data_IF_035312402276
#
_entry.id   IF_035312402276
#
_cell.length_a   1.000
_cell.length_b   1.000
_cell.length_c   1.000
_cell.angle_alpha   90.00
_cell.angle_beta   90.00
_cell.angle_gamma   90.00
#
_symmetry.space_group_name_H-M   'P 1'
#
loop_
_entity.id
_entity.type
_entity.pdbx_description
1 polymer ?
#
# COMPACT_ATOMS: atom_id res chain seq x y z
N UNK A 1 69.83 -26.88 -48.44
CA UNK A 1 69.28 -26.72 -47.27
C UNK A 1 68.12 -25.99 -46.36
N UNK A 2 66.81 -26.47 -46.48
CA UNK A 2 65.39 -26.06 -45.74
C UNK A 2 66.04 -24.42 -44.56
N UNK A 3 66.06 -23.37 -44.48
CA UNK A 3 65.96 -22.83 -42.91
C UNK A 3 64.53 -22.68 -43.01
N UNK A 4 64.01 -23.05 -41.73
CA UNK A 4 62.10 -22.90 -41.54
C UNK A 4 62.53 -21.92 -40.42
N UNK A 5 61.97 -20.75 -40.56
CA UNK A 5 61.21 -19.64 -39.79
C UNK A 5 60.08 -20.02 -39.47
N UNK A 6 59.57 -20.32 -37.85
CA UNK A 6 58.57 -20.31 -37.34
C UNK A 6 57.79 -18.91 -37.38
N UNK A 7 56.80 -18.80 -37.56
CA UNK A 7 55.51 -17.40 -37.85
C UNK A 7 54.94 -17.79 -36.38
N UNK A 8 55.06 -16.86 -35.12
CA UNK A 8 54.11 -17.28 -34.23
C UNK A 8 53.46 -16.59 -34.32
N UNK A 9 52.05 -17.16 -34.48
CA UNK A 9 50.50 -16.26 -34.32
C UNK A 9 50.19 -15.58 -33.04
N UNK A 10 49.94 -14.08 -32.66
CA UNK A 10 49.52 -13.39 -32.10
C UNK A 10 48.14 -13.57 -31.62
N UNK A 11 47.61 -14.23 -31.02
CA UNK A 11 46.11 -14.31 -30.39
C UNK A 11 45.79 -12.87 -29.92
N UNK A 12 44.94 -12.15 -30.75
CA UNK A 12 44.37 -11.51 -29.49
C UNK A 12 43.19 -11.87 -28.83
N UNK A 13 43.48 -11.39 -27.45
CA UNK A 13 41.84 -11.61 -26.72
C UNK A 13 41.91 -10.35 -26.58
N UNK A 14 40.36 -9.93 -26.72
CA UNK A 14 39.55 -8.79 -26.68
C UNK A 14 38.75 -9.47 -25.25
N UNK A 15 39.29 -8.62 -23.90
CA UNK A 15 38.71 -8.51 -22.91
C UNK A 15 37.46 -7.56 -22.82
N UNK A 16 36.25 -8.02 -23.23
CA UNK A 16 35.21 -6.89 -22.80
C UNK A 16 34.97 -6.98 -21.49
N UNK A 17 35.32 -6.01 -20.91
CA UNK A 17 35.39 -5.63 -19.53
C UNK A 17 33.56 -5.08 -19.47
N UNK A 18 32.56 -6.03 -18.90
CA UNK A 18 31.13 -5.72 -18.59
C UNK A 18 30.82 -4.87 -17.25
N UNK A 19 30.73 -4.11 -17.49
CA UNK A 19 30.61 -2.95 -16.38
C UNK A 19 29.51 -3.14 -15.75
N UNK A 20 29.09 -3.66 -14.58
CA UNK A 20 27.30 -3.38 -14.18
C UNK A 20 26.80 -1.57 -13.80
N UNK A 21 26.24 -1.27 -15.03
CA UNK A 21 26.04 0.07 -14.36
C UNK A 21 24.02 -0.49 -13.70
N UNK A 22 24.60 -0.40 -12.06
CA UNK A 22 23.34 -0.56 -11.30
C UNK A 22 23.70 0.28 -10.25
N UNK A 23 23.25 2.27 -10.92
CA UNK A 23 23.26 3.02 -9.59
C UNK A 23 22.74 4.26 -10.00
N UNK A 24 21.65 4.65 -10.56
CA UNK A 24 20.80 6.16 -10.82
C UNK A 24 19.27 5.44 -10.87
N UNK A 25 17.97 6.42 -9.81
CA UNK A 25 17.12 6.22 -9.39
C UNK A 25 16.93 6.76 -8.35
N UNK A 26 17.55 8.10 -7.87
CA UNK A 26 16.63 8.61 -6.63
C UNK A 26 16.94 10.03 -6.86
N UNK A 27 15.91 11.07 -7.67
CA UNK A 27 16.03 12.42 -7.60
C UNK A 27 15.81 12.72 -6.52
N UNK A 28 16.00 13.42 -5.70
CA UNK A 28 16.05 14.78 -4.76
C UNK A 28 16.16 15.93 -5.44
N UNK A 29 14.52 16.71 -4.81
CA UNK A 29 14.56 18.16 -5.02
C UNK A 29 14.70 18.78 -3.83
N UNK A 30 15.89 19.24 -3.45
CA UNK A 30 15.08 20.48 -2.39
C UNK A 30 15.00 22.01 -3.25
N UNK A 31 14.67 22.37 -2.84
CA UNK A 31 14.40 23.96 -2.77
C UNK A 31 15.50 24.93 -2.46
N UNK A 32 15.86 26.23 -3.11
CA UNK A 32 15.03 27.26 -2.95
C UNK A 32 16.36 28.03 -4.51
N UNK A 33 15.48 29.31 -5.24
CA UNK A 33 15.23 30.67 -4.54
C UNK A 33 14.71 31.51 -5.93
N UNK A 34 13.67 32.44 -5.65
CA UNK A 34 12.89 33.91 -6.42
C UNK A 34 14.39 34.33 -6.61
N UNK A 35 13.80 35.40 -7.49
CA UNK A 35 13.19 36.29 -6.61
C UNK A 35 12.33 37.16 -8.45
N UNK A 36 11.15 37.85 -7.90
CA UNK A 36 10.48 39.65 -7.86
C UNK A 36 9.61 39.12 -9.18
N UNK A 37 8.55 39.61 -8.81
CA UNK A 37 7.25 40.07 -9.68
C UNK A 37 7.57 41.36 -10.77
N UNK A 38 6.49 41.70 -11.61
CA UNK A 38 6.02 42.97 -11.61
C UNK A 38 4.12 42.97 -11.49
N UNK A 39 3.66 43.58 -10.70
CA UNK A 39 2.11 44.32 -10.38
C UNK A 39 1.87 44.62 -12.09
N UNK A 40 0.36 44.53 -12.18
CA UNK A 40 -0.59 45.40 -11.99
C UNK A 40 -1.78 44.74 -13.16
N UNK A 41 -3.03 44.69 -12.43
CA UNK A 41 -4.07 44.31 -13.05
C UNK A 41 -5.86 44.14 -12.18
N UNK A 42 -6.17 45.48 -11.67
CA UNK A 42 -7.44 45.62 -11.08
C UNK A 42 -8.39 45.54 -11.90
N UNK A 43 -9.66 44.80 -11.43
CA UNK A 43 -11.10 44.82 -11.83
C UNK A 43 -11.50 44.36 -10.89
N UNK A 44 -12.86 44.60 -10.60
CA UNK A 44 -13.57 45.04 -9.10
C UNK A 44 -14.74 44.00 -8.37
N UNK A 45 -14.57 43.97 -7.23
CA UNK A 45 -15.70 43.06 -6.39
C UNK A 45 -16.81 43.97 -6.80
N UNK A 46 -18.34 43.48 -6.23
CA UNK A 46 -19.52 44.10 -5.88
C UNK A 46 -19.60 43.36 -4.28
N UNK A 47 -19.92 44.35 -3.58
CA UNK A 47 -19.88 44.43 -2.34
C UNK A 47 -21.47 43.77 -1.59
N UNK A 48 -21.61 43.40 -0.59
CA UNK A 48 -22.30 43.16 0.83
C UNK A 48 -23.86 43.15 0.11
N UNK A 49 -24.55 42.30 0.67
CA UNK A 49 -25.97 42.86 1.56
C UNK A 49 -26.21 41.63 2.98
N UNK A 50 -25.80 41.96 3.86
CA UNK A 50 -26.89 41.15 5.01
C UNK A 50 -28.01 40.84 5.09
N UNK A 51 -28.70 40.54 5.41
CA UNK A 51 -30.20 40.27 5.83
C UNK A 51 -30.77 39.02 7.34
N UNK A 52 -30.76 38.81 7.97
CA UNK A 52 -31.54 38.23 9.24
C UNK A 52 -32.62 37.71 8.93
N UNK A 53 -32.37 35.79 9.77
CA UNK A 53 -33.48 34.94 10.12
C UNK A 53 -35.16 35.86 10.22
N UNK A 54 -36.28 35.49 10.15
CA UNK A 54 -36.85 35.42 11.01
C UNK A 54 -37.72 33.49 11.27
N UNK A 55 -38.18 33.15 12.31
CA UNK A 55 -39.11 32.22 12.97
C UNK A 55 -39.99 32.87 13.60
N UNK A 56 -41.22 32.74 14.11
CA UNK A 56 -42.44 31.34 13.89
C UNK A 56 -43.34 31.61 13.57
N UNK A 57 -44.21 30.45 13.36
CA UNK A 57 -45.59 30.23 14.05
C UNK A 57 -46.07 28.82 13.67
N UNK A 58 -46.63 28.17 14.67
CA UNK A 58 -47.46 26.62 14.84
C UNK A 58 -48.52 26.42 14.19
N UNK A 59 -48.52 25.48 13.41
CA UNK A 59 -49.92 24.56 13.61
C UNK A 59 -49.43 23.40 13.96
N UNK A 60 -50.23 22.73 14.90
CA UNK A 60 -50.44 21.51 15.67
C UNK A 60 -51.47 20.64 15.12
N UNK A 61 -50.91 18.77 14.77
CA UNK A 61 -51.97 18.00 15.35
C UNK A 61 -50.79 16.86 15.62
N UNK A 62 -51.61 16.67 16.90
CA UNK A 62 -51.64 15.16 17.44
C UNK A 62 -51.85 14.10 16.92
N UNK A 63 -51.51 12.30 17.15
CA UNK A 63 -51.14 11.96 17.97
C UNK A 63 -50.66 10.88 16.80
N UNK A 64 -49.13 9.92 18.33
CA UNK A 64 -49.57 8.92 18.50
C UNK A 64 -48.33 8.59 19.13
N UNK A 65 -48.39 7.67 20.32
CA UNK A 65 -47.59 7.04 21.44
C UNK A 65 -46.80 5.89 20.94
N UNK A 66 -45.50 6.17 21.20
CA UNK A 66 -44.72 4.73 22.01
C UNK A 66 -43.42 5.37 22.35
N UNK A 67 -43.67 4.59 23.96
CA UNK A 67 -42.97 4.84 24.60
C UNK A 67 -41.37 4.61 24.59
N UNK A 68 -40.30 5.28 25.00
CA UNK A 68 -38.51 4.95 25.21
C UNK A 68 -38.30 3.78 26.04
N UNK A 69 -37.66 2.90 25.70
CA UNK A 69 -36.59 2.12 27.02
C UNK A 69 -35.78 2.27 26.46
N UNK A 70 -34.52 1.42 26.65
CA UNK A 70 -32.77 1.67 26.26
C UNK A 70 -33.04 0.26 26.11
N UNK A 71 -33.02 0.08 24.74
CA UNK A 71 -32.35 -1.95 24.21
C UNK A 71 -30.99 -1.30 24.37
N UNK A 72 -29.79 -1.92 25.25
CA UNK A 72 -28.95 -1.95 25.41
C UNK A 72 -28.48 -3.31 24.04
N UNK A 73 -27.86 -3.47 23.23
CA UNK A 73 -27.46 -4.22 22.13
C UNK A 73 -26.16 -3.86 21.81
N UNK A 74 -25.20 -4.46 22.58
CA UNK A 74 -23.98 -5.19 22.24
C UNK A 74 -23.97 -5.84 21.11
N UNK A 75 -23.68 -5.80 19.94
CA UNK A 75 -23.52 -6.32 18.19
C UNK A 75 -23.01 -7.89 18.75
N UNK A 76 -23.82 -8.96 18.70
CA UNK A 76 -23.48 -10.34 18.15
C UNK A 76 -22.89 -10.15 17.12
N UNK A 77 -21.29 -10.44 17.30
CA UNK A 77 -20.38 -10.68 16.27
C UNK A 77 -20.87 -12.03 15.50
N UNK A 78 -21.43 -12.12 14.20
CA UNK A 78 -21.66 -13.07 13.92
C UNK A 78 -20.75 -14.32 13.72
N UNK A 79 -20.84 -15.30 14.26
CA UNK A 79 -20.51 -16.59 13.98
C UNK A 79 -20.07 -16.33 12.15
N UNK A 80 -19.11 -15.82 11.32
CA UNK A 80 -18.61 -16.14 9.95
C UNK A 80 -17.49 -17.18 10.03
N UNK A 81 -16.98 -17.94 8.95
CA UNK A 81 -15.62 -18.68 8.82
C UNK A 81 -14.77 -17.80 8.86
N UNK A 82 -14.73 -16.69 9.59
CA UNK A 82 -13.46 -16.13 10.30
C UNK A 82 -13.67 -15.65 11.54
N UNK A 83 -14.41 -16.24 12.30
CA UNK A 83 -15.20 -15.92 13.60
C UNK A 83 -13.75 -15.86 14.59
N UNK A 84 -13.01 -15.59 15.14
CA UNK A 84 -12.12 -15.77 16.03
C UNK A 84 -10.77 -15.35 15.77
N UNK A 85 -10.36 -14.71 13.98
CA UNK A 85 -9.85 -14.60 13.17
C UNK A 85 -9.38 -13.03 14.04
N UNK A 86 -8.02 -12.63 14.17
CA UNK A 86 -7.14 -10.89 13.62
C UNK A 86 -6.46 -10.54 12.07
N UNK A 87 -7.36 -10.08 11.65
CA UNK A 87 -6.58 -9.41 10.58
C UNK A 87 -5.91 -8.31 10.82
N UNK A 88 -5.11 -7.93 10.29
CA UNK A 88 -4.43 -6.44 9.86
C UNK A 88 -4.03 -6.04 8.95
N UNK A 89 -4.92 -4.71 8.45
CA UNK A 89 -4.83 -3.95 7.21
C UNK A 89 -4.07 -2.52 7.13
N UNK A 90 -2.72 -2.48 6.57
CA UNK A 90 -2.12 -1.51 6.58
C UNK A 90 -2.38 -0.54 5.22
N UNK A 91 -3.24 0.40 4.98
CA UNK A 91 -3.14 1.16 4.02
C UNK A 91 -2.02 1.71 3.99
N UNK A 92 -1.05 1.30 2.82
CA UNK A 92 -0.06 2.17 2.44
C UNK A 92 -0.17 3.39 2.74
N UNK A 93 1.30 4.23 3.48
CA UNK A 93 0.95 5.47 3.30
C UNK A 93 0.48 6.64 3.99
N UNK A 94 -0.27 7.45 4.39
CA UNK A 94 -1.00 8.60 4.72
C UNK A 94 -1.31 9.68 3.99
N UNK A 95 -2.39 10.08 3.61
CA UNK A 95 -3.25 11.16 2.98
C UNK A 95 -2.63 12.78 2.71
N UNK A 96 -2.02 12.43 4.46
CA UNK A 96 -1.58 14.16 4.82
C UNK A 96 0.02 13.97 4.93
N UNK A 97 0.60 13.17 4.74
CA UNK A 97 2.84 13.02 4.67
C UNK A 97 2.85 13.99 3.84
N UNK A 98 2.12 14.97 2.72
CA UNK A 98 2.86 15.62 1.85
C UNK A 98 3.06 16.82 2.77
N UNK A 99 2.34 17.48 3.81
CA UNK A 99 2.72 18.31 4.31
C UNK A 99 2.95 18.31 5.80
N UNK A 100 3.92 17.25 6.02
CA UNK A 100 4.64 16.41 7.09
C UNK A 100 5.96 15.80 6.45
N UNK A 101 6.63 16.42 6.05
CA UNK A 101 7.87 15.92 5.18
C UNK A 101 8.91 15.70 6.44
N UNK A 102 8.95 16.27 7.59
CA UNK A 102 10.49 16.41 8.49
C UNK A 102 9.36 15.42 9.43
N UNK A 103 8.47 15.14 9.20
CA UNK A 103 7.85 13.88 10.71
C UNK A 103 8.80 12.74 9.67
N UNK A 104 8.09 12.73 8.69
CA UNK A 104 7.89 11.20 7.44
C UNK A 104 9.62 10.99 7.18
N UNK A 105 9.95 11.85 6.99
CA UNK A 105 12.00 11.80 6.94
C UNK A 105 12.88 11.49 8.06
N UNK A 106 12.21 11.27 9.02
CA UNK A 106 12.76 10.96 10.02
C UNK A 106 13.26 9.56 10.19
N UNK A 107 14.38 9.24 10.53
CA UNK A 107 14.48 7.99 10.37
C UNK A 107 14.39 6.74 11.26
N UNK A 108 13.90 5.85 11.52
CA UNK A 108 13.40 4.94 12.32
C UNK A 108 14.24 3.49 11.97
N UNK A 109 14.27 2.34 12.78
CA UNK A 109 15.12 1.18 12.28
C UNK A 109 13.82 0.51 11.76
N UNK A 110 14.56 -0.60 10.67
CA UNK A 110 13.65 -0.89 9.53
C UNK A 110 14.05 -2.83 9.97
N UNK A 111 15.26 -2.95 10.80
CA UNK A 111 15.09 -4.00 11.30
C UNK A 111 16.49 -4.76 11.14
N UNK A 112 16.75 -4.42 9.39
CA UNK A 112 18.29 -4.84 8.57
C UNK A 112 18.83 -3.22 8.29
N UNK A 113 18.14 -2.06 8.61
CA UNK A 113 19.25 -1.27 7.70
C UNK A 113 17.89 0.38 8.86
N UNK A 114 17.95 1.48 8.27
CA UNK A 114 17.47 2.67 9.03
C UNK A 114 17.07 3.33 7.43
N UNK A 115 15.60 3.44 7.72
CA UNK A 115 15.22 4.36 6.66
C UNK A 115 14.35 5.54 7.09
N UNK A 116 13.81 6.26 6.17
CA UNK A 116 12.57 7.23 6.49
C UNK A 116 11.23 6.42 7.24
N UNK A 117 10.62 7.50 8.11
CA UNK A 117 9.78 7.22 8.94
C UNK A 117 7.97 6.23 7.71
N UNK A 118 7.99 7.06 7.02
CA UNK A 118 7.09 7.17 6.23
C UNK A 118 7.20 7.70 4.29
N UNK A 119 6.70 7.26 3.63
CA UNK A 119 6.84 8.06 1.99
C UNK A 119 5.70 8.73 1.94
N UNK A 120 5.43 9.88 0.54
CA UNK A 120 3.91 10.16 0.44
C UNK A 120 3.46 9.03 -0.52
N UNK A 121 3.94 8.05 -1.12
CA UNK A 121 3.70 7.14 -2.38
C UNK A 121 3.85 7.81 -3.63
N UNK A 122 3.57 7.50 -4.74
CA UNK A 122 3.01 7.49 -6.04
C UNK A 122 1.30 8.22 -6.26
N UNK A 123 1.13 8.39 -7.55
CA UNK A 123 -0.18 8.89 -7.61
C UNK A 123 -0.14 8.56 -9.17
N UNK A 124 -1.45 8.73 -9.62
CA UNK A 124 -1.84 8.60 -10.84
C UNK A 124 -1.26 9.88 -11.31
N UNK A 125 -0.93 10.07 -13.23
CA UNK A 125 -0.82 11.37 -13.68
C UNK A 125 -1.68 12.31 -13.71
N UNK A 126 -3.00 11.92 -13.53
CA UNK A 126 -4.24 12.66 -12.88
C UNK A 126 -4.28 13.41 -11.75
N UNK A 127 -3.19 12.68 -10.94
CA UNK A 127 -3.28 13.23 -9.43
C UNK A 127 -4.05 12.29 -8.68
N UNK A 128 -4.73 11.48 -8.62
CA UNK A 128 -4.90 10.52 -7.49
C UNK A 128 -3.81 9.74 -7.05
N UNK A 129 -3.91 9.61 -5.72
CA UNK A 129 -3.13 9.61 -4.99
C UNK A 129 -2.76 8.08 -4.41
N UNK A 130 -1.80 7.37 -4.38
CA UNK A 130 -1.48 5.95 -3.47
C UNK A 130 -2.38 5.97 -2.36
N UNK A 131 -2.05 7.00 -1.74
CA UNK A 131 -2.59 7.11 -0.16
C UNK A 131 -4.03 7.08 0.07
N UNK A 132 -4.64 8.11 -0.86
CA UNK A 132 -6.45 7.61 -1.25
C UNK A 132 -6.44 6.05 -1.66
N UNK A 133 -5.98 6.03 -2.51
CA UNK A 133 -6.36 4.49 -3.00
C UNK A 133 -6.07 3.21 -2.08
N UNK A 134 -4.92 3.43 -1.08
CA UNK A 134 -4.61 2.40 0.05
C UNK A 134 -5.33 2.38 0.83
N UNK A 135 -6.48 3.82 1.02
CA UNK A 135 -6.89 4.19 1.87
C UNK A 135 -8.53 3.35 2.13
N UNK A 136 -8.94 3.69 0.50
CA UNK A 136 -10.62 3.35 0.57
C UNK A 136 -10.46 1.80 0.05
N UNK A 137 -9.22 1.25 -0.57
CA UNK A 137 -9.46 -0.23 -0.59
C UNK A 137 -9.59 -1.08 0.44
N UNK A 138 -8.22 -0.55 1.60
CA UNK A 138 -8.20 -1.13 2.95
C UNK A 138 -9.43 -1.05 3.63
N UNK A 139 -10.33 -0.14 3.53
CA UNK A 139 -11.80 0.61 4.36
C UNK A 139 -12.71 -0.70 3.54
N UNK A 140 -12.38 -0.86 2.31
CA UNK A 140 -13.63 -2.25 1.77
C UNK A 140 -13.37 -3.65 2.13
N UNK A 141 -12.00 -3.99 2.32
CA UNK A 141 -11.66 -5.35 2.89
C UNK A 141 -12.18 -5.51 3.81
N UNK A 142 -12.15 -4.52 4.74
CA UNK A 142 -12.09 -4.39 5.96
C UNK A 142 -13.75 -4.67 6.37
N UNK A 143 -14.39 -3.95 5.68
CA UNK A 143 -15.79 -4.25 5.57
C UNK A 143 -16.41 -5.69 5.34
N UNK A 144 -15.23 -6.27 3.79
CA UNK A 144 -15.90 -7.58 3.84
C UNK A 144 -15.33 -8.77 4.67
N UNK A 145 -14.14 -8.79 5.58
CA UNK A 145 -13.84 -8.85 6.57
C UNK A 145 -14.21 -9.07 7.62
N UNK A 146 -14.61 -8.50 8.21
CA UNK A 146 -15.63 -7.93 9.54
C UNK A 146 -17.16 -8.87 9.34
N UNK A 147 -17.60 -8.78 7.91
CA UNK A 147 -18.76 -9.25 7.34
C UNK A 147 -18.91 -11.01 7.42
N UNK A 148 -17.63 -11.60 7.41
CA UNK A 148 -16.78 -12.86 7.59
C UNK A 148 -16.58 -13.27 9.12
N UNK A 149 -16.86 -12.60 9.91
CA UNK A 149 -16.64 -12.88 11.06
C UNK A 149 -15.39 -12.42 11.67
N UNK A 150 -14.40 -11.78 11.17
CA UNK A 150 -13.02 -11.30 11.12
C UNK A 150 -12.85 -10.33 12.55
N UNK A 151 -12.03 -10.31 13.35
CA UNK A 151 -11.67 -8.71 13.89
C UNK A 151 -10.62 -8.27 13.21
N UNK A 152 -10.79 -6.98 12.75
CA UNK A 152 -10.01 -6.29 11.50
C UNK A 152 -9.58 -4.83 12.18
N UNK A 153 -7.84 -4.65 12.60
CA UNK A 153 -7.29 -3.52 12.97
C UNK A 153 -6.70 -3.17 11.67
N UNK A 154 -6.36 -1.80 11.86
CA UNK A 154 -5.58 -1.07 10.50
C UNK A 154 -5.02 -0.27 11.31
N UNK A 155 -4.14 -0.30 10.89
CA UNK A 155 -2.44 0.74 11.25
C UNK A 155 -2.81 1.93 11.07
N UNK A 156 -3.23 2.45 10.34
CA UNK A 156 -4.08 3.72 10.49
C UNK A 156 -5.59 3.81 9.46
N UNK A 157 -6.38 4.75 9.51
CA UNK A 157 -7.86 5.03 9.03
C UNK A 157 -8.09 6.47 8.63
N UNK A 158 -6.53 7.10 8.22
CA UNK A 158 -7.16 8.58 7.31
C UNK A 158 -7.37 9.77 8.64
N UNK A 159 -7.33 9.23 9.59
CA UNK A 159 -7.39 10.17 11.48
C UNK A 159 -5.83 10.43 11.84
N UNK A 160 -4.76 10.44 11.28
CA UNK A 160 -3.69 10.84 11.78
C UNK A 160 -2.96 12.27 10.98
N UNK A 161 -2.12 13.25 11.37
CA UNK A 161 -2.01 13.91 10.52
C UNK A 161 -0.48 13.59 9.61
N UNK A 162 0.53 12.07 9.70
CA UNK A 162 1.25 11.40 9.30
C UNK A 162 1.43 10.02 9.89
N UNK A 163 2.17 9.34 9.48
CA UNK A 163 2.58 7.97 9.43
C UNK A 163 1.03 7.32 9.93
N UNK A 164 1.02 6.35 10.99
CA UNK A 164 2.30 5.83 10.91
C UNK A 164 3.24 5.53 10.87
N UNK A 165 5.04 5.65 11.42
CA UNK A 165 5.92 5.09 10.80
C UNK A 165 5.90 3.65 10.15
N UNK A 166 7.06 2.86 9.61
CA UNK A 166 7.03 1.83 8.90
C UNK A 166 7.60 0.93 9.79
N UNK A 167 7.97 0.88 11.47
CA UNK A 167 7.93 0.40 12.32
C UNK A 167 6.99 0.12 13.22
N UNK A 168 6.56 1.21 13.13
CA UNK A 168 5.24 1.12 14.64
C UNK A 168 3.94 0.14 13.19
N UNK A 169 4.00 0.21 12.24
CA UNK A 169 3.18 -0.22 11.27
C UNK A 169 3.27 -1.85 11.26
N UNK A 170 4.51 -2.18 11.72
CA UNK A 170 4.79 -3.73 11.64
C UNK A 170 4.69 -3.79 13.48
N UNK A 171 4.86 -3.27 14.14
CA UNK A 171 4.42 -3.22 15.66
C UNK A 171 3.13 -3.61 16.26
N UNK A 172 1.82 -2.51 15.09
CA UNK A 172 0.90 -3.13 15.35
C UNK A 172 0.28 -4.56 14.98
N UNK A 173 0.62 -4.60 13.65
CA UNK A 173 0.61 -6.61 13.59
C UNK A 173 0.63 -7.08 14.77
N UNK A 174 2.19 -6.82 15.25
CA UNK A 174 2.74 -8.12 16.17
C UNK A 174 1.81 -8.05 17.58
N UNK A 175 1.39 -6.94 17.97
CA UNK A 175 0.60 -6.28 19.07
C UNK A 175 -0.77 -6.72 19.15
N UNK A 176 -0.94 -6.98 18.00
CA UNK A 176 -2.52 -7.68 17.86
C UNK A 176 -2.55 -9.16 17.89
N UNK A 177 -1.34 -9.71 17.75
CA UNK A 177 -1.66 -11.07 17.49
C UNK A 177 -1.82 -11.57 16.18
N UNK A 178 -1.99 -10.88 14.98
CA UNK A 178 -2.76 -10.70 13.68
C UNK A 178 -2.42 -12.59 13.31
N UNK A 179 -3.15 -12.95 12.79
CA UNK A 179 -3.18 -13.99 12.25
C UNK A 179 -2.49 -13.57 10.82
N UNK A 180 -3.12 -12.79 10.05
CA UNK A 180 -2.17 -12.18 8.76
C UNK A 180 -2.28 -11.03 9.15
N UNK A 181 -1.48 -9.95 8.22
CA UNK A 181 -0.98 -8.75 8.04
C UNK A 181 -0.74 -8.75 6.65
N UNK A 182 -1.76 -7.76 6.37
CA UNK A 182 -1.79 -7.05 4.52
C UNK A 182 -1.44 -6.20 4.11
N UNK A 183 -0.48 -5.14 3.94
CA UNK A 183 0.01 -3.72 3.08
C UNK A 183 -0.56 -3.81 2.11
N UNK A 184 -1.59 -2.60 1.48
CA UNK A 184 -2.23 -2.61 0.44
C UNK A 184 -1.53 -1.06 0.07
N UNK A 185 -0.65 -1.31 -1.15
CA UNK A 185 -0.10 -0.41 -2.21
C UNK A 185 -0.44 -0.67 -3.12
N UNK A 186 0.13 0.71 -4.15
CA UNK A 186 0.07 0.59 -5.72
C UNK A 186 1.10 1.25 -5.96
N UNK A 187 1.81 0.85 -6.98
CA UNK A 187 3.34 1.27 -7.59
C UNK A 187 3.71 2.12 -8.60
N UNK A 188 4.58 2.94 -9.14
CA UNK A 188 5.00 3.87 -9.43
C UNK A 188 5.77 3.92 -10.59
N UNK A 189 6.11 2.49 -11.15
CA UNK A 189 6.89 2.54 -12.28
C UNK A 189 6.56 3.07 -13.42
N UNK A 190 7.86 3.93 -14.02
CA UNK A 190 8.22 4.72 -14.69
C UNK A 190 8.48 3.97 -16.25
N UNK A 191 8.80 3.01 -16.51
CA UNK A 191 9.12 2.48 -17.72
C UNK A 191 8.24 2.19 -18.59
N UNK A 192 8.22 2.54 -19.84
CA UNK A 192 7.39 2.00 -20.68
C UNK A 192 6.21 0.94 -20.74
N UNK A 193 5.06 1.25 -20.71
CA UNK A 193 4.19 -0.37 -20.61
C UNK A 193 4.29 -1.24 -19.24
N UNK A 194 5.30 -0.47 -18.65
CA UNK A 194 4.66 -1.38 -17.47
C UNK A 194 3.94 -1.30 -16.58
N UNK A 195 3.64 -2.79 -16.19
CA UNK A 195 1.77 -2.86 -15.58
C UNK A 195 1.93 -4.13 -15.34
N UNK A 196 0.33 -4.11 -13.98
CA UNK A 196 -0.02 -5.53 -13.32
C UNK A 196 0.54 -5.37 -12.15
N UNK A 197 0.07 -6.31 -11.42
CA UNK A 197 0.23 -6.32 -9.80
C UNK A 197 1.19 -7.22 -9.28
N UNK A 198 1.72 -7.20 -8.29
CA UNK A 198 2.55 -8.19 -7.60
C UNK A 198 2.47 -8.16 -6.14
N UNK A 199 2.63 -9.43 -5.43
CA UNK A 199 2.67 -9.71 -4.07
C UNK A 199 4.12 -9.96 -3.44
N UNK A 200 4.96 -8.94 -3.05
CA UNK A 200 5.77 -8.91 -1.82
C UNK A 200 5.62 -9.96 -0.59
N UNK A 201 7.06 -10.46 -0.68
CA UNK A 201 6.80 -11.64 0.30
C UNK A 201 8.31 -11.53 1.39
N UNK A 202 8.46 -11.83 2.58
CA UNK A 202 9.94 -11.53 2.76
C UNK A 202 10.55 -12.41 2.41
N UNK A 203 11.70 -11.82 2.81
CA UNK A 203 12.66 -13.15 2.82
C UNK A 203 13.11 -13.65 4.04
N UNK A 204 14.29 -14.59 4.22
CA UNK A 204 14.59 -14.96 5.79
C UNK A 204 15.16 -14.11 5.81
N UNK A 205 15.42 -13.23 6.86
CA UNK A 205 16.41 -12.49 7.72
C UNK A 205 16.68 -12.67 9.14
N UNK A 206 17.63 -12.78 9.56
CA UNK A 206 17.82 -12.96 11.08
C UNK A 206 19.34 -11.84 11.42
N UNK A 207 18.64 -10.60 12.21
CA UNK A 207 19.43 -9.81 13.25
C UNK A 207 19.19 -9.79 14.59
N UNK A 208 19.65 -8.94 14.81
CA UNK A 208 19.61 -8.39 16.35
C UNK A 208 18.02 -7.90 16.57
N UNK A 209 17.82 -6.71 15.53
CA UNK A 209 16.43 -6.19 15.30
C UNK A 209 15.46 -6.71 14.21
N UNK A 210 15.85 -7.97 14.30
CA UNK A 210 14.48 -8.40 13.27
C UNK A 210 14.65 -10.36 12.69
N UNK A 211 14.08 -11.22 12.80
CA UNK A 211 14.07 -12.26 12.60
C UNK A 211 12.44 -12.64 11.90
N UNK A 212 12.75 -13.26 10.44
CA UNK A 212 11.48 -13.10 9.87
C UNK A 212 11.54 -14.65 9.50
N UNK A 213 12.54 -15.62 10.22
CA UNK A 213 12.14 -17.17 9.55
C UNK A 213 11.19 -17.70 10.03
N UNK A 214 10.41 -17.47 10.83
CA UNK A 214 9.01 -18.23 11.20
C UNK A 214 8.00 -17.86 10.45
N UNK A 215 8.31 -16.10 9.91
CA UNK A 215 7.19 -15.98 9.09
C UNK A 215 7.19 -16.16 7.50
N UNK A 216 8.46 -16.50 6.84
CA UNK A 216 8.65 -16.50 5.30
C UNK A 216 7.49 -18.00 4.91
N UNK A 217 7.39 -18.70 5.88
CA UNK A 217 6.55 -20.25 4.79
C UNK A 217 5.24 -19.62 4.84
N UNK A 218 4.29 -18.90 5.99
CA UNK A 218 3.42 -18.73 5.87
C UNK A 218 2.57 -17.77 5.53
N UNK A 219 4.00 -16.34 5.54
CA UNK A 219 3.79 -14.56 4.11
C UNK A 219 3.70 -15.49 2.86
N UNK A 220 4.83 -16.92 2.11
CA UNK A 220 4.19 -17.36 1.23
C UNK A 220 3.21 -17.82 0.90
N UNK A 221 2.51 -18.60 1.73
CA UNK A 221 0.96 -19.00 1.49
C UNK A 221 0.16 -18.32 1.17
N UNK A 222 0.32 -16.93 1.73
CA UNK A 222 -0.55 -15.94 1.99
C UNK A 222 -0.59 -15.33 0.89
N UNK A 223 0.71 -15.02 0.46
CA UNK A 223 0.91 -14.20 -1.24
C UNK A 223 0.38 -14.74 -1.93
N UNK A 224 0.63 -16.44 -2.07
CA UNK A 224 0.01 -17.05 -3.15
C UNK A 224 -1.64 -17.08 -3.46
N UNK A 225 -2.21 -16.70 -2.17
CA UNK A 225 -3.41 -17.00 -1.83
C UNK A 225 -4.04 -15.72 -2.48
N UNK A 226 -3.26 -14.74 -2.05
CA UNK A 226 -3.48 -13.11 -2.67
C UNK A 226 -3.51 -13.08 -4.18
N UNK A 227 -2.27 -13.32 -4.44
CA UNK A 227 -1.83 -13.78 -5.92
C UNK A 227 -3.15 -13.91 -6.27
N UNK A 228 -3.73 -15.22 -6.50
CA UNK A 228 -4.63 -15.96 -6.92
C UNK A 228 -6.02 -15.42 -7.03
N UNK A 229 -6.35 -15.25 -5.82
CA UNK A 229 -8.23 -14.20 -5.51
C UNK A 229 -8.37 -12.74 -6.26
N UNK A 230 -7.34 -12.23 -6.22
CA UNK A 230 -6.57 -11.51 -6.71
C UNK A 230 -6.68 -10.95 -8.25
N UNK A 231 -6.43 -11.86 -8.60
CA UNK A 231 -6.03 -12.31 -10.43
C UNK A 231 -7.72 -12.14 -11.18
N UNK A 232 -8.08 -13.22 -10.30
CA UNK A 232 -9.50 -14.05 -10.57
C UNK A 232 -10.47 -12.83 -10.24
N UNK A 233 -10.49 -11.99 -9.21
CA UNK A 233 -11.30 -10.84 -8.75
C UNK A 233 -11.34 -9.48 -9.75
N UNK A 234 -9.98 -9.47 -10.56
CA UNK A 234 -9.75 -8.03 -11.01
C UNK A 234 -9.22 -8.18 -12.36
N UNK A 235 -9.32 -9.14 -12.98
CA UNK A 235 -8.96 -9.75 -14.23
C UNK A 235 -7.48 -8.90 -14.49
N UNK A 236 -6.52 -8.28 -13.69
CA UNK A 236 -5.23 -7.32 -13.67
C UNK A 236 -4.06 -8.46 -14.20
N UNK A 237 -3.25 -8.73 -14.91
CA UNK A 237 -1.97 -9.20 -15.47
C UNK A 237 -0.84 -8.98 -13.86
N UNK A 238 -0.13 -10.41 -13.60
CA UNK A 238 1.27 -10.10 -13.24
C UNK A 238 1.69 -8.92 -13.53
N UNK A 239 2.15 -8.64 -12.51
CA UNK A 239 2.88 -7.25 -12.96
C UNK A 239 4.63 -7.78 -14.43
N UNK A 240 4.26 -7.09 -15.47
CA UNK A 240 5.60 -7.18 -16.14
C UNK A 240 7.40 -6.57 -16.18
N UNK A 241 6.61 -6.08 -15.10
CA UNK A 241 8.63 -5.21 -14.54
C UNK A 241 9.48 -6.15 -13.33
N UNK A 242 8.37 -6.88 -12.37
CA UNK A 242 8.65 -7.45 -11.32
C UNK A 242 8.56 -8.91 -11.34
N UNK A 243 9.24 -9.41 -10.22
CA UNK A 243 8.83 -11.22 -9.58
C UNK A 243 9.36 -11.74 -10.93
N UNK A 244 9.57 -11.30 -12.09
CA UNK A 244 9.94 -12.67 -13.31
C UNK A 244 8.50 -13.34 -13.19
N UNK A 245 7.99 -12.73 -13.12
CA UNK A 245 6.68 -13.77 -13.81
C UNK A 245 5.93 -14.56 -13.13
N UNK A 246 6.17 -15.22 -11.75
CA UNK A 246 6.14 -15.03 -10.96
C UNK A 246 4.55 -14.07 -10.39
N UNK A 247 4.26 -13.71 -10.13
CA UNK A 247 3.91 -12.44 -9.65
C UNK A 247 3.99 -12.30 -8.35
N UNK A 248 4.89 -13.14 -7.37
CA UNK A 248 5.82 -12.76 -6.34
C UNK A 248 7.35 -12.14 -6.39
N UNK A 249 7.41 -10.85 -5.67
CA UNK A 249 8.84 -10.52 -5.19
C UNK A 249 9.11 -10.93 -3.93
N UNK A 250 10.10 -11.44 -3.67
CA UNK A 250 10.87 -11.64 -2.76
C UNK A 250 11.88 -10.59 -2.16
N UNK A 251 11.45 -9.70 -0.62
CA UNK A 251 12.55 -8.54 -0.52
C UNK A 251 12.66 -8.73 0.84
N UNK A 252 13.60 -8.20 1.48
CA UNK A 252 14.51 -7.83 2.37
C UNK A 252 14.70 -5.98 3.07
N UNK A 253 14.04 -5.93 2.07
CA UNK A 253 14.68 -4.12 2.23
C UNK A 253 13.14 -3.48 2.79
N UNK A 254 12.25 -4.05 3.27
CA UNK A 254 10.93 -3.42 3.82
C UNK A 254 10.89 -3.68 5.11
N UNK A 255 11.21 -2.62 5.92
CA UNK A 255 11.10 -2.42 7.81
C UNK A 255 9.57 -3.36 8.01
N UNK A 256 8.90 -2.58 7.06
CA UNK A 256 7.10 -3.51 7.77
C UNK A 256 7.43 -5.12 7.58
N UNK A 257 8.01 -5.56 6.88
CA UNK A 257 8.22 -7.26 6.24
C UNK A 257 9.08 -7.61 7.75
N UNK A 258 10.38 -6.84 7.47
CA UNK A 258 11.35 -7.34 8.11
C UNK A 258 11.08 -7.12 9.71
N UNK A 259 10.66 -6.51 10.11
CA UNK A 259 9.93 -6.33 11.72
C UNK A 259 8.74 -6.90 11.73
N UNK A 260 8.32 -7.79 11.15
CA UNK A 260 6.77 -8.30 11.16
C UNK A 260 7.50 -9.73 12.11
N UNK A 261 6.14 -10.14 13.31
CA UNK A 261 6.39 -11.38 13.67
C UNK A 261 5.23 -12.54 13.35
N UNK A 262 4.33 -11.65 12.73
CA UNK A 262 2.95 -12.42 11.57
C UNK A 262 3.36 -12.37 10.56
N UNK A 263 2.71 -13.58 9.83
CA UNK A 263 2.43 -13.43 8.58
C UNK A 263 2.02 -12.31 8.19
N UNK A 264 2.51 -11.92 7.23
CA UNK A 264 2.85 -10.97 6.58
C UNK A 264 3.10 -10.49 5.20
N UNK A 265 2.44 -9.45 3.96
CA UNK A 265 2.98 -9.45 2.97
C UNK A 265 2.01 -8.10 2.41
N UNK A 266 3.15 -7.69 1.65
CA UNK A 266 2.39 -6.64 0.25
C UNK A 266 1.84 -6.90 -0.90
N UNK A 267 0.81 -6.33 -1.04
CA UNK A 267 0.08 -6.35 -2.65
C UNK A 267 0.20 -4.84 -3.08
N UNK A 268 0.99 -4.92 -4.38
CA UNK A 268 0.93 -3.93 -5.06
C UNK A 268 -0.14 -4.14 -6.17
N UNK A 269 -1.00 -3.03 -6.28
CA UNK A 269 -2.74 -3.61 -7.10
C UNK A 269 -2.29 -3.48 -8.55
N UNK A 270 -1.19 -2.24 -8.75
CA UNK A 270 -1.27 -2.18 -10.15
C UNK A 270 0.01 -0.98 -10.02
N UNK A 271 0.39 -0.49 -11.18
CA UNK A 271 0.74 0.81 -11.78
C UNK A 271 0.39 1.55 -12.13
N UNK A 272 0.25 2.53 -11.03
CA UNK A 272 -0.42 3.96 -10.88
C UNK A 272 0.08 4.89 -12.26
N UNK A 273 1.39 4.65 -12.52
CA UNK A 273 2.18 5.25 -13.53
C UNK A 273 1.76 4.99 -14.90
N UNK A 274 0.77 3.55 -15.44
CA UNK A 274 0.19 3.13 -16.59
C UNK A 274 -1.11 3.73 -16.64
N UNK A 275 -1.61 4.04 -17.68
CA UNK A 275 -2.79 4.56 -18.19
C UNK A 275 -3.89 3.24 -18.08
N UNK A 276 -3.50 2.30 -18.30
CA UNK A 276 -4.53 1.21 -17.90
C UNK A 276 -4.91 0.85 -17.15
N UNK A 277 -4.03 0.77 -15.92
CA UNK A 277 -3.62 0.38 -14.69
C UNK A 277 -4.80 1.13 -14.24
N UNK A 278 -4.20 2.58 -14.15
CA UNK A 278 -4.84 3.90 -13.83
C UNK A 278 -6.04 3.77 -14.02
N UNK A 279 -6.65 3.80 -14.89
CA UNK A 279 -7.99 3.76 -15.01
C UNK A 279 -8.80 2.62 -13.79
N UNK A 280 -8.51 1.12 -13.85
CA UNK A 280 -8.64 0.50 -13.10
C UNK A 280 -8.66 1.51 -11.78
N UNK A 281 -7.48 1.46 -10.94
CA UNK A 281 -7.14 2.40 -9.86
C UNK A 281 -8.57 3.33 -9.38
N UNK A 282 -8.80 3.97 -10.42
CA UNK A 282 -9.47 5.47 -10.14
C UNK A 282 -10.90 4.76 -10.06
N UNK A 283 -11.38 3.72 -10.66
CA UNK A 283 -12.51 3.44 -10.81
C UNK A 283 -13.03 2.79 -9.32
N UNK A 284 -14.15 2.96 -8.69
CA UNK A 284 -14.69 2.66 -7.30
C UNK A 284 -15.36 1.08 -7.94
N UNK A 285 -15.80 0.89 -9.00
CA UNK A 285 -16.20 -0.54 -9.02
C UNK A 285 -15.19 -1.56 -9.42
N UNK A 286 -14.04 -1.09 -9.71
CA UNK A 286 -13.25 -2.10 -10.04
C UNK A 286 -12.70 -1.77 -8.03
N UNK A 287 -11.90 -1.18 -7.11
CA UNK A 287 -11.46 -0.92 -5.97
C UNK A 287 -12.09 -2.12 -5.31
N UNK A 288 -13.72 -1.88 -5.56
CA UNK A 288 -14.53 -2.76 -4.78
C UNK A 288 -14.16 -4.44 -5.62
N UNK A 289 -13.89 -4.65 -6.63
CA UNK A 289 -13.21 -5.92 -7.40
C UNK A 289 -11.80 -6.60 -6.68
N UNK A 290 -10.86 -5.50 -6.33
CA UNK A 290 -9.77 -5.63 -5.83
C UNK A 290 -9.63 -6.02 -3.90
N UNK A 291 -10.66 -5.31 -3.47
CA UNK A 291 -11.11 -5.53 -2.10
C UNK A 291 -11.35 -6.92 -2.14
N UNK A 292 -13.12 -7.45 -3.33
CA UNK A 292 -13.06 -8.52 -2.90
C UNK A 292 -12.08 -9.89 -3.21
N UNK A 293 -11.35 -9.18 -4.33
CA UNK A 293 -10.08 -10.84 -3.94
C UNK A 293 -8.91 -10.74 -3.63
N UNK A 294 -8.59 -9.34 -2.61
CA UNK A 294 -7.73 -9.42 -1.08
C UNK A 294 -8.41 -10.14 -0.16
N UNK A 295 -9.78 -9.62 0.02
CA UNK A 295 -10.44 -10.20 0.91
C UNK A 295 -10.71 -12.06 1.18
N UNK A 296 -11.23 -12.40 -0.10
CA UNK A 296 -10.99 -13.67 -0.28
C UNK A 296 -9.29 -14.50 -0.31
N UNK A 297 -8.31 -13.61 -0.77
CA UNK A 297 -7.02 -14.01 -0.81
C UNK A 297 -6.74 -14.54 0.92
N UNK A 298 -6.99 -13.27 1.64
CA UNK A 298 -6.67 -13.19 3.11
C UNK A 298 -7.74 -14.64 4.01
N UNK A 299 -8.86 -14.69 2.97
CA UNK A 299 -9.75 -15.61 4.30
C UNK A 299 -9.18 -16.97 3.47
N UNK A 300 -9.00 -17.69 2.24
CA UNK A 300 -8.45 -18.84 1.50
C UNK A 300 -7.39 -19.41 2.65
N UNK A 301 -6.04 -18.31 2.92
CA UNK A 301 -5.03 -18.49 3.79
C UNK A 301 -5.54 -18.81 5.22
N UNK A 302 -6.76 -18.46 5.93
CA UNK A 302 -7.04 -18.38 7.20
C UNK A 302 -7.26 -19.86 7.47
N UNK A 303 -8.44 -19.73 6.80
CA UNK A 303 -9.33 -21.45 6.94
C UNK A 303 -8.81 -22.44 5.99
N UNK A 304 -8.01 -22.48 5.04
CA UNK A 304 -7.45 -23.63 4.32
C UNK A 304 -5.90 -23.80 5.13
N UNK A 305 -6.18 -23.63 6.36
CA UNK A 305 -4.42 -23.80 7.25
C UNK A 305 -4.30 -25.21 8.03
N UNK A 306 -4.70 -26.66 6.83
CA UNK A 306 -4.07 -27.65 6.55
C UNK A 306 -2.61 -27.85 5.97
#
# INVERSE_FOLDING_TARGET
MRSESRRGSRSLIAVAALLPTCCAGWLVWQSFDDPQEPSAGAFPAPSSSSSARPSPSSSRTEQAKEADKPDGKGGSGGQGPLSGMVVVLDPGHNVHNRDHRAEINRKVDAGTFRKECDTTGTATNSGYTEAEFTLDVSRRVGKLLKARGATVKFTQNGDRPWGPCVDERARIGNKAHADAAVSIHADGSLGTGNRGFHVIVPRSVRTSSADTTAIVGPSRRLGRQLKKHYAEATSFPLANYLGGGSGLTVREDLGGLNLSKVPKVFIECGNMRNATDARGLTSASWRQLAAKGIAEGISAFLVNNS
#
